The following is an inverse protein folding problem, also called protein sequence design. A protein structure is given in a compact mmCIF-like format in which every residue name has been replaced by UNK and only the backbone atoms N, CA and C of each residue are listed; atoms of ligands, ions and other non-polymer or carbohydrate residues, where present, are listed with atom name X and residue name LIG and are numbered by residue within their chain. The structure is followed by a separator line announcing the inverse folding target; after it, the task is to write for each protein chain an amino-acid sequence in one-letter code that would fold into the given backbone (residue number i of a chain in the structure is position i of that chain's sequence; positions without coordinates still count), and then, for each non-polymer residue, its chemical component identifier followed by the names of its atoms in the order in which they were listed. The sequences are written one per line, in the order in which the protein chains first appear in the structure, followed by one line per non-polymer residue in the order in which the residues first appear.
data_IF_927465326126
#
_entry.id   IF_927465326126
#
_cell.length_a   1.000
_cell.length_b   1.000
_cell.length_c   1.000
_cell.angle_alpha   90.00
_cell.angle_beta   90.00
_cell.angle_gamma   90.00
#
_symmetry.space_group_name_H-M   'P 1'
#
loop_
_entity.id
_entity.type
_entity.pdbx_description
1 polymer ?
#
# COMPACT_ATOMS: atom_id res chain seq x y z
N UNK A 1 -0.03 18.58 -23.25
CA UNK A 1 -0.56 17.68 -21.79
C UNK A 1 0.39 16.78 -21.79
N UNK A 2 1.39 17.16 -20.50
CA UNK A 2 2.35 15.69 -20.31
C UNK A 2 2.02 14.69 -20.57
N UNK A 3 3.05 13.81 -21.73
CA UNK A 3 2.83 12.32 -21.66
C UNK A 3 2.92 11.46 -20.62
N UNK A 4 1.12 10.89 -19.80
CA UNK A 4 1.79 10.27 -19.12
C UNK A 4 1.30 8.67 -19.00
N UNK A 5 2.86 7.79 -18.87
CA UNK A 5 3.10 6.44 -19.25
C UNK A 5 2.83 5.11 -17.95
N UNK A 6 2.38 4.60 -17.97
CA UNK A 6 1.98 3.54 -16.73
C UNK A 6 2.70 2.50 -17.35
N UNK A 7 3.52 1.93 -16.81
CA UNK A 7 4.47 0.69 -17.07
C UNK A 7 5.00 -0.07 -16.01
N UNK A 8 5.52 -1.52 -16.36
CA UNK A 8 5.89 -2.79 -15.09
C UNK A 8 6.93 -1.68 -14.59
N UNK A 9 7.28 -1.78 -13.75
CA UNK A 9 8.73 -1.47 -12.98
C UNK A 9 10.27 -2.38 -13.93
N UNK A 10 11.06 -1.53 -13.93
CA UNK A 10 12.42 -2.90 -14.19
C UNK A 10 13.60 -2.64 -13.20
N UNK A 11 14.33 -3.66 -13.16
CA UNK A 11 15.80 -3.07 -12.24
C UNK A 11 16.46 -2.15 -12.27
N UNK A 12 16.37 -1.18 -13.61
CA UNK A 12 17.03 0.22 -13.85
C UNK A 12 16.01 1.02 -13.11
N UNK A 13 14.90 1.13 -13.24
CA UNK A 13 14.33 1.92 -11.91
C UNK A 13 14.24 1.86 -10.77
N UNK A 14 14.94 0.57 -9.91
CA UNK A 14 14.79 0.35 -8.51
C UNK A 14 15.48 1.66 -7.62
N UNK A 15 16.33 1.74 -7.97
CA UNK A 15 16.69 2.91 -7.22
C UNK A 15 16.05 3.84 -7.24
N UNK A 16 15.56 4.68 -8.30
CA UNK A 16 14.25 5.94 -8.65
C UNK A 16 13.14 5.68 -7.94
N UNK A 17 13.01 4.27 -7.78
CA UNK A 17 11.34 4.26 -6.78
C UNK A 17 11.74 4.10 -4.98
N UNK A 18 13.01 4.04 -5.07
CA UNK A 18 13.30 4.06 -3.81
C UNK A 18 13.67 5.43 -3.31
N UNK A 19 14.01 6.16 -4.55
CA UNK A 19 14.24 7.61 -4.05
C UNK A 19 12.95 8.29 -4.00
N UNK A 20 12.20 8.11 -4.77
CA UNK A 20 10.61 8.60 -5.15
C UNK A 20 9.92 8.12 -3.81
N UNK A 21 10.01 7.06 -3.46
CA UNK A 21 9.18 6.50 -2.07
C UNK A 21 9.98 7.66 -1.06
N UNK A 22 11.23 7.33 -0.50
CA UNK A 22 11.71 8.31 0.53
C UNK A 22 11.03 9.48 0.48
N UNK A 23 11.42 10.11 -0.72
CA UNK A 23 10.85 11.70 -1.01
C UNK A 23 9.60 11.53 -0.64
N UNK A 24 8.48 10.99 -1.31
CA UNK A 24 7.00 11.01 -0.69
C UNK A 24 6.12 10.53 0.54
N UNK A 25 7.20 9.84 1.71
CA UNK A 25 6.42 9.66 2.51
C UNK A 25 7.96 9.56 3.66
N UNK A 26 8.55 10.69 3.36
CA UNK A 26 9.66 11.59 4.45
C UNK A 26 8.96 12.29 5.52
N UNK A 27 9.11 12.13 6.76
CA UNK A 27 8.18 12.56 7.96
C UNK A 27 6.32 12.63 7.82
N UNK A 28 5.77 11.66 6.96
CA UNK A 28 5.01 11.65 7.02
C UNK A 28 3.44 11.11 8.05
N UNK A 29 4.66 9.73 8.14
CA UNK A 29 4.06 8.37 9.10
C UNK A 29 4.52 8.53 10.64
N UNK A 30 6.00 9.03 10.50
CA UNK A 30 6.60 8.76 11.42
C UNK A 30 8.03 10.08 11.30
N UNK A 31 8.59 10.47 12.10
CA UNK A 31 9.91 11.28 11.98
C UNK A 31 11.29 10.21 10.94
N UNK A 32 11.21 10.88 9.73
CA UNK A 32 11.90 9.86 8.86
C UNK A 32 10.85 9.42 7.83
N UNK A 33 10.89 7.94 7.44
CA UNK A 33 10.78 6.99 6.50
C UNK A 33 10.99 5.27 6.42
N UNK A 34 10.48 4.52 6.50
CA UNK A 34 10.90 2.76 5.92
C UNK A 34 10.58 2.50 5.11
N UNK A 35 9.84 3.15 4.13
CA UNK A 35 8.85 2.56 3.12
C UNK A 35 9.34 2.06 2.02
N UNK A 36 10.84 3.21 1.75
CA UNK A 36 11.99 2.86 0.50
C UNK A 36 12.75 1.84 0.73
N UNK A 37 12.77 1.38 2.22
CA UNK A 37 13.42 0.27 2.48
C UNK A 37 12.79 -0.94 2.44
N UNK A 38 10.99 -0.91 2.77
CA UNK A 38 10.59 -1.92 2.40
C UNK A 38 10.57 -1.96 0.86
N UNK A 39 10.11 -0.90 -0.16
CA UNK A 39 10.26 -1.35 -1.14
C UNK A 39 11.76 -2.12 -1.40
N UNK A 40 12.36 -1.91 -1.12
CA UNK A 40 13.42 -2.76 -1.79
C UNK A 40 13.58 -3.80 -1.18
N UNK A 41 12.95 -4.44 -0.05
CA UNK A 41 13.35 -5.65 0.36
C UNK A 41 12.02 -6.27 -0.16
N UNK A 42 11.13 -5.52 -0.30
CA UNK A 42 9.97 -6.41 -1.38
C UNK A 42 10.28 -7.18 -2.54
N UNK A 43 11.02 -6.80 -3.00
CA UNK A 43 11.21 -7.36 -4.69
C UNK A 43 11.80 -8.83 -4.11
N UNK A 44 12.41 -9.10 -3.41
CA UNK A 44 12.94 -10.48 -2.83
C UNK A 44 11.76 -11.15 -1.82
N UNK A 45 10.76 -10.77 -1.51
CA UNK A 45 9.60 -11.72 -0.84
C UNK A 45 8.69 -12.44 -1.67
N UNK A 46 8.48 -13.86 -0.84
CA UNK A 46 7.99 -14.74 -1.83
C UNK A 46 6.37 -14.19 -2.71
N UNK A 47 5.81 -13.17 -1.34
CA UNK A 47 4.53 -12.66 -1.52
C UNK A 47 4.37 -11.23 -2.40
N UNK A 48 5.62 -10.98 -3.20
CA UNK A 48 5.62 -9.71 -3.78
C UNK A 48 4.81 -10.09 -5.57
N UNK A 49 4.00 -9.33 -5.86
CA UNK A 49 3.42 -9.75 -7.14
C UNK A 49 4.22 -8.97 -8.19
N UNK A 50 4.88 -9.35 -8.94
CA UNK A 50 5.81 -8.62 -10.20
C UNK A 50 4.97 -7.90 -10.90
N UNK A 51 3.75 -8.77 -11.41
CA UNK A 51 2.52 -8.46 -12.53
C UNK A 51 2.03 -7.28 -12.30
N UNK A 52 1.89 -6.83 -11.32
CA UNK A 52 1.38 -5.70 -10.31
C UNK A 52 2.30 -4.44 -9.82
N UNK A 53 3.76 -4.51 -10.23
CA UNK A 53 4.67 -3.47 -9.54
C UNK A 53 4.63 -2.17 -10.88
N UNK A 54 4.27 -1.28 -10.81
CA UNK A 54 4.06 0.03 -12.27
C UNK A 54 4.76 0.70 -11.33
N UNK A 55 5.16 1.34 -12.64
CA UNK A 55 6.01 3.12 -12.37
C UNK A 55 4.71 3.86 -12.99
N UNK A 56 4.92 5.23 -12.40
CA UNK A 56 4.12 6.25 -13.51
C UNK A 56 5.00 7.02 -13.92
N UNK A 57 4.96 7.48 -14.93
CA UNK A 57 6.24 7.89 -16.09
C UNK A 57 5.95 9.20 -16.62
N UNK A 58 6.38 10.60 -16.85
CA UNK A 58 5.85 11.62 -17.06
C UNK A 58 7.56 12.26 -17.80
N UNK A 59 7.38 12.54 -19.17
CA UNK A 59 8.76 12.93 -20.03
C UNK A 59 9.64 12.43 -19.00
N UNK A 60 9.88 10.95 -19.88
CA UNK A 60 10.88 10.56 -19.04
C UNK A 60 11.16 10.17 -17.83
N UNK A 61 10.47 10.86 -16.50
CA UNK A 61 10.60 10.86 -15.34
C UNK A 61 10.32 9.90 -14.36
N UNK A 62 10.31 8.91 -13.68
CA UNK A 62 9.64 8.19 -12.83
C UNK A 62 8.59 9.04 -11.83
N UNK A 63 8.02 9.30 -11.56
CA UNK A 63 6.99 10.45 -10.99
C UNK A 63 5.95 9.37 -10.07
N UNK A 64 5.51 8.80 -9.75
CA UNK A 64 4.78 7.16 -9.25
C UNK A 64 5.05 6.23 -9.53
N UNK A 65 4.70 5.22 -8.31
CA UNK A 65 4.70 4.18 -7.97
C UNK A 65 3.77 3.01 -7.17
N UNK A 66 3.34 2.07 -7.63
CA UNK A 66 2.43 1.12 -6.48
C UNK A 66 2.42 0.16 -6.75
N UNK A 67 3.48 -1.06 -5.59
CA UNK A 67 3.48 -2.15 -5.89
C UNK A 67 2.49 -3.31 -4.81
N UNK A 68 2.38 -4.27 -5.33
CA UNK A 68 1.21 -5.28 -4.59
C UNK A 68 2.39 -6.83 -4.01
N UNK A 69 1.73 -7.06 -2.95
CA UNK A 69 1.58 -8.56 -2.11
C UNK A 69 0.72 -8.97 -2.22
N UNK A 70 0.68 -10.48 -2.40
CA UNK A 70 -0.12 -11.50 -1.49
C UNK A 70 -0.68 -11.33 -0.07
N UNK A 71 -2.09 -11.46 -0.06
CA UNK A 71 -2.64 -11.07 1.58
C UNK A 71 -3.34 -12.27 1.30
N UNK A 72 -4.26 -13.08 2.43
CA UNK A 72 -5.25 -14.03 2.81
C UNK A 72 -6.21 -13.62 3.56
N UNK A 73 -7.61 -13.95 2.88
CA UNK A 73 -8.88 -13.95 4.30
C UNK A 73 -9.17 -15.21 4.37
N UNK A 74 -9.75 -15.21 5.49
CA UNK A 74 -9.70 -16.93 6.02
C UNK A 74 -11.42 -16.74 6.68
N UNK A 75 -11.91 -17.77 6.10
CA UNK A 75 -13.72 -17.00 6.68
C UNK A 75 -13.52 -18.08 7.69
N UNK A 76 -15.05 -18.13 8.30
CA UNK A 76 -15.23 -18.76 9.32
C UNK A 76 -15.41 -20.38 9.40
N UNK A 77 -15.35 -21.25 8.64
CA UNK A 77 -14.91 -22.27 8.40
C UNK A 77 -13.60 -22.69 7.97
N UNK A 78 -12.39 -21.65 8.28
CA UNK A 78 -10.88 -22.12 7.67
C UNK A 78 -10.83 -21.72 6.47
N UNK A 79 -11.90 -21.79 5.83
CA UNK A 79 -11.25 -21.99 3.86
C UNK A 79 -10.50 -20.26 3.61
N UNK A 80 -9.91 -20.54 3.15
CA UNK A 80 -8.42 -19.65 2.72
C UNK A 80 -8.84 -19.11 1.40
N UNK A 81 -8.91 -17.60 1.16
CA UNK A 81 -8.89 -16.94 -0.37
C UNK A 81 -7.94 -16.08 -0.36
N UNK A 82 -6.72 -16.08 -1.35
CA UNK A 82 -5.65 -15.22 -1.92
C UNK A 82 -6.53 -14.24 -2.02
N UNK A 83 -5.78 -12.77 -1.88
CA UNK A 83 -6.66 -10.90 -2.29
C UNK A 83 -4.81 -10.71 -2.47
N UNK A 84 -5.01 -9.52 -3.00
CA UNK A 84 -3.86 -8.69 -2.95
C UNK A 84 -4.15 -7.50 -1.78
N UNK A 85 -2.84 -6.90 -1.19
CA UNK A 85 -2.74 -5.60 -0.58
C UNK A 85 -1.75 -4.95 -1.58
N UNK A 86 -2.15 -3.27 -1.68
CA UNK A 86 -0.67 -2.51 -2.39
C UNK A 86 -0.17 -1.79 -1.60
N UNK A 87 0.64 -1.45 -1.32
CA UNK A 87 1.63 -0.88 -0.65
C UNK A 87 3.41 -1.29 -0.72
N UNK A 88 4.08 0.24 -0.90
CA UNK A 88 3.73 1.20 -1.00
C UNK A 88 2.82 1.82 -2.33
N UNK A 89 1.88 2.78 -2.04
CA UNK A 89 1.52 4.25 -3.38
C UNK A 89 1.86 5.21 -2.90
N UNK A 90 2.73 5.20 -3.88
CA UNK A 90 3.61 7.06 -3.66
C UNK A 90 3.17 7.86 -5.29
N UNK A 91 3.77 8.94 -5.00
CA UNK A 91 3.65 10.24 -5.82
C UNK A 91 4.52 10.81 -5.93
N UNK A 92 5.54 11.45 -6.70
CA UNK A 92 6.66 12.84 -6.15
C UNK A 92 5.62 13.81 -5.63
N UNK A 93 5.99 14.37 -4.77
CA UNK A 93 5.45 15.66 -3.70
C UNK A 93 5.04 16.86 -5.00
N UNK A 94 5.72 17.06 -5.95
CA UNK A 94 5.37 18.49 -7.34
C UNK A 94 4.38 17.83 -7.67
N UNK A 95 3.95 16.62 -7.80
CA UNK A 95 2.64 15.55 -9.04
C UNK A 95 1.56 15.53 -8.14
N UNK A 96 1.31 15.66 -6.09
CA UNK A 96 0.77 15.35 -5.77
C UNK A 96 -0.83 16.15 -5.82
N UNK A 97 -2.04 15.34 -5.71
CA UNK A 97 -3.34 15.99 -5.66
C UNK A 97 -4.04 16.11 -7.12
N UNK A 98 -2.84 15.82 -8.00
CA UNK A 98 -3.43 16.14 -9.66
C UNK A 98 -4.10 14.40 -10.11
N UNK A 99 -4.51 13.51 -9.51
CA UNK A 99 -5.17 12.78 -9.32
C UNK A 99 -4.36 11.19 -9.88
N UNK A 100 -2.73 11.57 -9.89
CA UNK A 100 -2.05 10.43 -10.82
C UNK A 100 -2.09 9.42 -9.74
N UNK A 101 -1.78 9.12 -8.48
CA UNK A 101 -2.26 8.13 -7.51
C UNK A 101 -3.58 7.56 -8.02
N UNK A 102 -5.22 8.03 -8.40
CA UNK A 102 -6.16 7.30 -8.63
C UNK A 102 -5.47 6.88 -10.09
N UNK A 103 -4.82 7.16 -11.02
CA UNK A 103 -4.63 6.43 -12.25
C UNK A 103 -3.89 5.32 -11.88
N UNK A 104 -2.74 5.36 -11.02
CA UNK A 104 -2.21 4.41 -10.83
C UNK A 104 -2.76 2.63 -10.22
N UNK A 105 -4.22 3.32 -9.43
CA UNK A 105 -4.84 2.10 -8.76
C UNK A 105 -5.76 1.65 -9.90
N UNK A 106 -6.37 2.79 -10.62
CA UNK A 106 -7.32 2.04 -11.73
C UNK A 106 -6.69 0.96 -12.63
N UNK A 107 -5.51 1.90 -13.06
CA UNK A 107 -4.70 1.02 -13.95
C UNK A 107 -4.62 -0.93 -13.58
N UNK A 108 -3.75 -0.49 -12.10
CA UNK A 108 -3.14 -2.42 -11.02
C UNK A 108 -4.45 -2.70 -10.89
N UNK A 109 -5.82 -2.18 -10.82
CA UNK A 109 -6.65 -2.95 -10.26
C UNK A 109 -7.54 -3.42 -11.46
N UNK A 110 -7.36 -3.20 -12.94
CA UNK A 110 -7.75 -3.33 -14.12
C UNK A 110 -6.44 -4.98 -13.93
N UNK A 111 -5.19 -4.52 -13.95
CA UNK A 111 -4.00 -5.96 -13.79
C UNK A 111 -4.60 -6.63 -13.00
N UNK A 112 -4.98 -6.34 -11.52
CA UNK A 112 -5.36 -7.72 -10.75
C UNK A 112 -6.37 -8.47 -11.51
N UNK A 113 -7.38 -8.03 -11.58
CA UNK A 113 -8.20 -8.49 -12.00
C UNK A 113 -8.41 -9.85 -13.21
N UNK A 114 -7.57 -9.12 -14.38
CA UNK A 114 -7.08 -9.79 -15.54
C UNK A 114 -6.31 -10.98 -14.81
N UNK A 115 -5.20 -11.06 -13.62
CA UNK A 115 -4.86 -11.83 -13.11
C UNK A 115 -5.58 -12.80 -12.22
N UNK A 116 -7.05 -12.85 -11.86
CA UNK A 116 -8.15 -13.39 -11.37
C UNK A 116 -8.20 -12.90 -9.83
N UNK A 117 -7.84 -11.78 -9.16
CA UNK A 117 -7.79 -11.50 -8.13
C UNK A 117 -9.29 -10.55 -7.84
N UNK A 118 -10.01 -10.65 -7.26
CA UNK A 118 -11.27 -10.13 -6.71
C UNK A 118 -11.35 -9.11 -5.63
N UNK A 119 -10.21 -9.11 -4.12
CA UNK A 119 -10.44 -8.11 -3.66
C UNK A 119 -9.30 -7.70 -3.41
N UNK A 120 -8.92 -5.90 -3.26
CA UNK A 120 -7.64 -5.51 -2.64
C UNK A 120 -8.66 -5.29 -1.00
N UNK A 121 -7.33 -5.08 -0.10
CA UNK A 121 -7.31 -4.81 1.23
C UNK A 121 -6.11 -4.11 1.89
N UNK A 122 -6.11 -2.80 2.03
CA UNK A 122 -5.19 -2.18 2.35
C UNK A 122 -5.53 -1.41 3.58
N UNK A 123 -3.80 -1.23 4.55
CA UNK A 123 -4.01 -0.29 5.53
C UNK A 123 -3.91 1.30 5.23
N UNK A 124 -4.53 1.85 5.67
CA UNK A 124 -4.25 3.97 5.06
C UNK A 124 -5.35 4.39 5.37
N UNK A 125 -5.12 5.98 5.65
CA UNK A 125 -6.24 6.87 5.87
C UNK A 125 -7.47 6.49 5.12
N UNK A 126 -8.21 6.93 5.99
CA UNK A 126 -9.71 6.88 4.67
C UNK A 126 -9.87 7.57 3.72
N UNK A 127 -9.64 9.17 3.83
CA UNK A 127 -9.77 10.16 3.53
C UNK A 127 -9.02 9.82 2.11
N UNK A 128 -8.04 8.87 1.75
CA UNK A 128 -7.52 8.92 0.67
C UNK A 128 -8.22 8.24 -0.29
N UNK A 129 -8.96 6.93 0.37
CA UNK A 129 -9.32 5.92 -0.48
C UNK A 129 -11.08 5.50 -0.47
N UNK A 130 -11.53 6.56 0.20
CA UNK A 130 -13.44 6.12 0.10
C UNK A 130 -13.84 6.00 -1.11
N UNK A 131 -13.00 7.72 -2.01
CA UNK A 131 -13.51 7.97 -3.04
C UNK A 131 -13.02 6.81 -4.05
N UNK A 132 -12.15 5.98 -3.77
CA UNK A 132 -11.85 5.19 -4.94
C UNK A 132 -12.04 3.80 -4.79
N UNK A 133 -13.42 3.87 -4.20
CA UNK A 133 -14.49 2.37 -3.62
C UNK A 133 -13.87 1.98 -2.82
N UNK A 134 -13.18 1.93 -1.60
CA UNK A 134 -12.88 1.19 -0.70
C UNK A 134 -13.80 1.52 0.76
N UNK A 135 -13.89 0.67 1.11
CA UNK A 135 -15.21 0.79 2.85
C UNK A 135 -14.22 0.46 3.92
N UNK A 136 -15.23 0.72 4.86
CA UNK A 136 -14.45 0.16 6.16
C UNK A 136 -14.49 -1.43 6.21
N UNK A 137 -13.60 -2.17 6.61
CA UNK A 137 -13.74 -3.38 6.32
C UNK A 137 -14.71 -4.18 7.35
N UNK A 138 -15.28 -3.08 8.81
CA UNK A 138 -16.33 -3.82 9.48
C UNK A 138 -17.42 -3.94 8.25
N UNK A 139 -17.53 -2.70 7.08
CA UNK A 139 -18.82 -3.24 6.24
C UNK A 139 -19.21 -3.87 5.10
N UNK A 140 -17.82 -4.95 5.40
CA UNK A 140 -17.53 -6.07 4.74
C UNK A 140 -17.53 -7.62 5.54
N UNK A 141 -17.28 -7.12 6.75
CA UNK A 141 -17.41 -8.35 7.82
C UNK A 141 -16.11 -8.94 8.14
N UNK A 142 -14.79 -8.00 7.18
CA UNK A 142 -13.28 -8.43 7.44
C UNK A 142 -12.68 -7.97 8.63
N UNK A 143 -12.65 -8.72 10.02
CA UNK A 143 -11.32 -8.46 10.84
C UNK A 143 -9.94 -8.41 10.96
N UNK A 144 -9.48 -7.96 11.73
CA UNK A 144 -7.75 -7.98 11.44
C UNK A 144 -7.43 -9.38 12.86
N UNK A 145 -6.59 -10.10 11.96
CA UNK A 145 -6.37 -11.31 12.37
C UNK A 145 -5.52 -11.31 14.09
N UNK A 146 -4.67 -10.10 14.33
CA UNK A 146 -4.12 -9.86 15.71
C UNK A 146 -5.04 -9.75 16.83
N UNK A 147 -6.17 -9.25 16.76
CA UNK A 147 -7.16 -8.87 17.42
C UNK A 147 -9.02 -9.21 17.67
N UNK A 148 -9.07 -9.76 16.35
CA UNK A 148 -10.06 -9.68 15.68
C UNK A 148 -11.34 -8.22 15.47
N UNK A 149 -10.90 -7.40 15.71
CA UNK A 149 -11.31 -5.97 16.05
C UNK A 149 -11.39 -5.34 13.92
N UNK A 150 -12.32 -4.25 13.87
CA UNK A 150 -12.19 -3.77 12.69
C UNK A 150 -11.42 -2.61 13.03
N UNK A 151 -10.04 -2.44 12.16
CA UNK A 151 -9.29 -1.07 12.75
C UNK A 151 -10.62 -0.25 11.50
N UNK A 152 -10.28 1.05 12.24
CA UNK A 152 -10.55 2.38 11.23
C UNK A 152 -9.62 2.12 10.18
N UNK A 153 -8.40 2.11 9.97
CA UNK A 153 -7.05 2.31 9.09
C UNK A 153 -7.75 1.18 7.60
N UNK A 154 -8.32 -0.38 8.38
CA UNK A 154 -8.47 -1.20 7.42
C UNK A 154 -9.12 -1.04 6.55
N UNK A 155 -8.96 -0.91 4.87
CA UNK A 155 -9.98 -0.48 4.19
C UNK A 155 -10.49 -1.71 3.02
N UNK A 156 -11.23 -2.06 2.50
CA UNK A 156 -11.85 -3.31 1.66
C UNK A 156 -12.15 -2.59 0.23
N UNK A 157 -12.02 -3.43 -0.92
CA UNK A 157 -12.22 -3.01 -2.16
C UNK A 157 -12.46 -4.21 -2.95
N UNK A 158 -13.62 -4.39 -2.81
CA UNK A 158 -13.67 -5.72 -4.17
C UNK A 158 -13.44 -5.15 -5.21
N UNK A 159 -13.27 -6.19 -6.10
CA UNK A 159 -12.40 -5.74 -7.44
C UNK A 159 -13.98 -6.13 -8.16
N UNK A 160 -14.59 -7.74 -7.91
CA UNK A 160 -15.43 -8.28 -8.40
C UNK A 160 -16.63 -8.07 -7.23
N UNK A 161 -17.73 -7.33 -7.25
CA UNK A 161 -18.96 -7.00 -6.09
C UNK A 161 -19.51 -8.14 -5.32
N UNK A 162 -19.10 -8.37 -4.44
CA UNK A 162 -20.25 -8.81 -3.50
C UNK A 162 -19.27 -10.76 -3.05
N UNK A 163 -17.67 -10.72 -3.79
CA UNK A 163 -17.24 -11.51 -3.62
C UNK A 163 -17.32 -11.82 -2.05
N UNK A 164 -17.32 -11.02 -1.05
CA UNK A 164 -17.59 -11.23 0.32
C UNK A 164 -18.87 -11.78 1.07
N UNK A 165 -19.72 -11.21 0.51
CA UNK A 165 -21.07 -11.40 0.85
C UNK A 165 -21.29 -12.58 1.68
N UNK A 166 -22.28 -12.38 2.82
CA UNK A 166 -22.35 -13.48 3.15
C UNK A 166 -21.64 -14.46 4.67
N UNK A 167 -20.52 -13.90 4.59
CA UNK A 167 -19.39 -14.23 5.40
C UNK A 167 -18.53 -13.73 6.35
N UNK A 168 -18.09 -14.05 7.21
CA UNK A 168 -17.37 -13.44 8.11
C UNK A 168 -15.59 -13.74 7.85
N UNK A 169 -15.02 -12.60 7.75
CA UNK A 169 -13.94 -13.07 7.07
C UNK A 169 -12.36 -12.68 8.26
N UNK A 170 -11.53 -12.88 8.13
CA UNK A 170 -10.58 -12.53 8.71
C UNK A 170 -9.20 -12.25 7.73
N UNK A 171 -8.56 -11.39 7.78
CA UNK A 171 -7.54 -10.34 6.89
C UNK A 171 -6.10 -11.13 7.51
N UNK A 172 -5.82 -11.74 6.91
CA UNK A 172 -4.08 -12.33 7.48
C UNK A 172 -3.45 -11.46 5.97
N UNK A 173 -2.26 -10.12 6.72
CA UNK A 173 -1.53 -9.61 5.75
C UNK A 173 -0.25 -10.62 5.52
N UNK A 174 0.21 -10.03 4.30
CA UNK A 174 2.04 -10.30 4.10
C UNK A 174 2.91 -10.23 5.19
N UNK A 175 3.60 -11.11 5.80
CA UNK A 175 5.15 -10.33 6.36
C UNK A 175 6.23 -9.41 5.57
N UNK A 176 5.56 -9.16 4.64
CA UNK A 176 6.92 -8.23 3.33
C UNK A 176 7.63 -6.98 3.91
N UNK A 177 6.20 -6.59 5.15
CA UNK A 177 6.48 -5.36 5.82
C UNK A 177 7.07 -5.45 7.19
N UNK A 178 7.71 -6.76 7.77
CA UNK A 178 7.81 -7.20 8.77
C UNK A 178 9.34 -6.32 9.23
N UNK A 179 10.37 -6.26 7.46
CA UNK A 179 11.69 -6.11 7.83
C UNK A 179 11.86 -4.17 7.76
N UNK A 180 11.05 -3.47 8.49
CA UNK A 180 10.80 -2.69 8.78
C UNK A 180 10.77 -2.57 10.31
N UNK A 181 10.81 -3.77 11.05
CA UNK A 181 10.82 -3.64 12.48
C UNK A 181 12.36 -3.48 12.93
N UNK A 182 13.00 -3.92 11.66
CA UNK A 182 14.75 -4.00 11.57
C UNK A 182 15.19 -2.64 11.96
N UNK A 183 14.95 -1.58 13.09
CA UNK A 183 14.81 -0.14 12.40
C UNK A 183 16.79 0.10 12.51
N UNK A 184 17.63 -0.69 12.87
CA UNK A 184 18.65 -0.22 12.33
C UNK A 184 19.41 -0.96 11.32
N UNK A 185 18.40 -1.81 10.31
CA UNK A 185 19.00 -2.43 9.33
C UNK A 185 18.12 -1.01 8.13
N UNK A 186 16.90 -0.28 8.87
CA UNK A 186 16.30 0.89 8.05
C UNK A 186 17.55 1.75 7.96
N UNK A 187 17.66 2.41 8.93
CA UNK A 187 19.06 3.65 9.28
C UNK A 187 19.90 3.21 8.65
N UNK A 188 20.60 2.31 8.48
CA UNK A 188 21.93 1.77 7.80
C UNK A 188 21.57 2.27 6.33
N UNK A 189 20.48 1.14 5.78
CA UNK A 189 19.34 1.72 4.07
C UNK A 189 19.81 3.30 4.04
N UNK A 190 19.06 3.80 4.96
CA UNK A 190 18.76 5.19 5.17
C UNK A 190 20.13 5.86 4.73
N UNK A 191 21.18 5.60 5.28
CA UNK A 191 22.39 6.18 5.04
C UNK A 191 23.06 5.95 3.34
N UNK A 192 22.36 5.30 3.01
CA UNK A 192 22.67 5.56 1.47
C UNK A 192 22.11 6.36 0.55
N UNK A 193 21.36 7.58 0.84
CA UNK A 193 20.48 8.40 0.59
C UNK A 193 21.16 9.37 1.23
N UNK A 194 21.11 10.62 0.46
CA UNK A 194 21.83 11.99 1.18
C UNK A 194 20.86 12.41 2.53
N UNK A 195 21.31 13.06 3.26
CA UNK A 195 20.88 13.09 4.87
C UNK A 195 19.71 13.89 4.39
N UNK A 196 18.49 13.83 5.13
CA UNK A 196 17.74 14.93 5.68
C UNK A 196 17.00 14.64 7.06
N UNK A 197 16.72 15.72 7.30
CA UNK A 197 16.30 16.07 9.14
C UNK A 197 15.10 15.48 9.01
N UNK A 198 15.03 14.49 9.94
CA UNK A 198 13.89 14.14 10.85
C UNK A 198 12.83 14.95 11.97
N UNK A 199 11.79 15.13 11.33
CA UNK A 199 10.61 16.05 12.26
C UNK A 199 9.23 15.30 12.59
N UNK A 200 8.68 15.93 13.15
CA UNK A 200 7.20 15.81 13.75
C UNK A 200 6.41 16.50 12.95
N UNK A 201 5.56 15.69 12.45
CA UNK A 201 4.59 16.44 11.62
C UNK A 201 2.98 16.19 11.91
N UNK A 202 1.67 16.86 12.28
CA UNK A 202 0.67 16.52 12.58
C UNK A 202 0.35 15.22 11.78
N UNK A 203 -0.18 15.14 10.56
CA UNK A 203 -0.15 13.63 9.96
C UNK A 203 0.09 12.53 10.43
N UNK A 204 1.22 12.49 11.53
CA UNK A 204 1.74 11.03 12.21
C UNK A 204 1.18 10.57 13.45
N UNK A 205 0.59 11.98 14.25
CA UNK A 205 -0.57 12.20 15.31
C UNK A 205 -2.21 11.61 14.54
N UNK A 206 -2.18 11.99 13.19
CA UNK A 206 -3.71 11.57 12.47
C UNK A 206 -3.18 10.24 12.36
N UNK A 207 -2.39 9.88 11.59
CA UNK A 207 -2.13 8.21 11.09
C UNK A 207 -2.17 7.16 12.35
N UNK A 208 -1.23 8.11 13.84
CA UNK A 208 -1.55 7.45 15.01
C UNK A 208 -2.71 6.47 15.37
N UNK A 209 -3.42 7.64 15.23
CA UNK A 209 -5.10 7.68 15.38
C UNK A 209 -5.74 6.78 14.59
N UNK A 210 -5.59 6.98 13.52
CA UNK A 210 -6.08 5.28 12.46
C UNK A 210 -5.94 4.66 12.71
N UNK A 211 -4.21 4.46 13.01
CA UNK A 211 -4.30 2.72 12.85
C UNK A 211 -4.59 2.41 14.77
N UNK A 212 -4.58 2.84 15.29
CA UNK A 212 -5.03 2.56 16.53
C UNK A 212 -6.39 2.81 17.26
N UNK A 213 -7.58 2.87 16.39
CA UNK A 213 -9.12 3.14 16.59
C UNK A 213 -9.52 2.14 15.84
N UNK A 214 -10.41 1.87 16.42
CA UNK A 214 -11.70 0.40 15.79
C UNK A 214 -12.90 0.82 15.23
N UNK A 215 -13.55 0.79 14.58
CA UNK A 215 -15.09 0.82 14.37
C UNK A 215 -15.73 -0.47 15.07
N UNK A 216 -16.64 0.02 16.12
CA UNK A 216 -17.03 -0.87 17.20
C UNK A 216 -18.99 -1.04 16.61
N UNK A 217 -19.34 -0.08 16.20
CA UNK A 217 -20.65 -0.25 15.36
C UNK A 217 -21.04 0.52 14.20
#
# INVERSE_FOLDING_TARGET
MNNIIIRPETEKDYRTVEELTREAFWNVYKPGADEHYYVHMMRNHPDFIPGLDFVLESEGKIIGNIMYTKAWLEDENGARKEIVSFGPLCVAPEYQRQKLGKLLIEHSFDAARSMGYDVNINFGNPGNYVSRGFVSCKKKNVSFVVDGNFPTALLVCELVPGVLDGRKWMYIPSTAADCCEDTAAVEEFDKTFPPKEKEWRPSQEEFYIYRNSSVVR
#
